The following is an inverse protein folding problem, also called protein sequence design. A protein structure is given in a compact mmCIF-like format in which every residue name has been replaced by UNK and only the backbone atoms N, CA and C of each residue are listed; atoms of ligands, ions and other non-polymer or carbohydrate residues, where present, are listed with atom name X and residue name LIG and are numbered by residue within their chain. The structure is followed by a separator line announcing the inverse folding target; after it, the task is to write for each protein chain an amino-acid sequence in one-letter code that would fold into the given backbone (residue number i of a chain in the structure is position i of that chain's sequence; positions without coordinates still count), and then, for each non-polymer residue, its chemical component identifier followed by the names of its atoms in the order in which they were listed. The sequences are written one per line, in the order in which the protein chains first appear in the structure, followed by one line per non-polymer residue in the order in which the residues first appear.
data_IF_537465493873
#
_entry.id   IF_537465493873
#
_cell.length_a   1.000
_cell.length_b   1.000
_cell.length_c   1.000
_cell.angle_alpha   90.00
_cell.angle_beta   90.00
_cell.angle_gamma   90.00
#
_symmetry.space_group_name_H-M   'P 1'
#
loop_
_entity.id
_entity.type
_entity.pdbx_description
1 polymer ?
#
# COMPACT_ATOMS: atom_id res chain seq x y z
N UNK A 1 -18.63 22.39 0.26
CA UNK A 1 -18.70 20.75 -0.55
C UNK A 1 -18.36 19.72 0.19
N UNK A 2 -18.73 18.71 0.02
CA UNK A 2 -18.33 17.49 0.91
C UNK A 2 -17.35 16.71 -0.24
N UNK A 3 -15.66 16.73 0.56
CA UNK A 3 -15.36 16.09 -0.68
C UNK A 3 -15.31 14.45 -0.28
N UNK A 4 -14.69 13.29 -1.77
CA UNK A 4 -14.57 12.61 -1.32
C UNK A 4 -13.70 11.67 -0.05
N UNK A 5 -13.93 10.43 0.05
CA UNK A 5 -12.81 10.44 1.63
C UNK A 5 -12.21 9.62 0.38
N UNK A 6 -11.05 9.34 0.97
CA UNK A 6 -9.50 9.01 0.04
C UNK A 6 -8.49 7.75 0.83
N UNK A 7 -7.92 7.11 0.32
CA UNK A 7 -6.73 6.53 1.31
C UNK A 7 -5.71 6.49 0.19
N UNK A 8 -4.73 6.21 0.58
CA UNK A 8 -3.05 6.43 0.37
C UNK A 8 -2.65 4.99 0.75
N UNK A 9 -2.07 4.53 -0.73
CA UNK A 9 -1.64 3.02 -0.33
C UNK A 9 0.19 3.37 -1.22
N UNK A 10 0.93 3.22 0.51
CA UNK A 10 2.32 3.65 0.19
C UNK A 10 3.10 2.62 0.48
N UNK A 11 4.38 2.69 -0.57
CA UNK A 11 5.36 1.98 0.21
C UNK A 11 6.55 2.58 0.25
N UNK A 12 6.61 3.90 0.34
CA UNK A 12 7.92 4.71 1.27
C UNK A 12 6.67 5.69 2.14
N UNK A 13 7.23 4.96 3.36
CA UNK A 13 5.95 5.17 4.29
C UNK A 13 6.40 6.74 5.08
N UNK A 14 7.79 6.98 5.18
CA UNK A 14 8.29 8.44 5.79
C UNK A 14 7.87 9.16 5.08
N UNK A 15 8.14 9.12 3.16
CA UNK A 15 8.34 9.97 2.74
C UNK A 15 6.56 10.51 2.42
N UNK A 16 5.56 9.48 2.48
CA UNK A 16 4.36 9.60 2.59
C UNK A 16 3.58 10.07 3.42
N UNK A 17 4.57 9.88 4.98
CA UNK A 17 4.11 10.77 6.06
C UNK A 17 4.68 12.35 5.94
N UNK A 18 5.29 12.96 5.58
CA UNK A 18 5.82 14.23 5.12
C UNK A 18 4.69 14.75 4.46
N UNK A 19 3.92 14.18 3.51
CA UNK A 19 2.56 14.72 2.85
C UNK A 19 1.46 14.82 3.69
N UNK A 20 1.69 13.97 4.60
CA UNK A 20 -0.11 14.46 5.72
C UNK A 20 -0.95 13.52 5.68
N UNK A 21 -1.25 12.71 4.61
CA UNK A 21 -2.46 11.86 4.21
C UNK A 21 -3.51 11.88 5.22
N UNK A 22 -4.61 12.06 4.64
CA UNK A 22 -5.75 11.93 6.04
C UNK A 22 -5.74 10.46 6.27
N UNK A 23 -5.39 9.31 5.78
CA UNK A 23 -5.56 8.49 5.55
C UNK A 23 -4.58 7.22 4.94
N UNK A 24 -3.23 6.63 5.38
CA UNK A 24 -2.35 5.59 4.44
C UNK A 24 -2.28 4.50 4.94
N UNK A 25 -1.80 3.52 4.28
CA UNK A 25 -1.92 2.08 4.39
C UNK A 25 -0.12 1.80 4.19
N UNK A 26 0.35 1.02 4.75
CA UNK A 26 1.89 0.20 4.23
C UNK A 26 1.48 -0.63 4.55
N UNK A 27 1.65 -1.47 3.25
CA UNK A 27 1.66 -3.30 3.32
C UNK A 27 3.68 -3.31 3.25
N UNK A 28 3.68 -3.56 4.20
CA UNK A 28 5.18 -4.04 4.60
C UNK A 28 5.47 -4.72 3.58
N UNK A 29 7.30 -4.45 3.41
CA UNK A 29 7.67 -5.11 2.65
C UNK A 29 7.46 -5.28 0.94
N UNK A 30 6.10 -4.86 0.47
CA UNK A 30 5.96 -4.55 -0.53
C UNK A 30 7.51 -3.43 -1.05
N UNK A 31 7.88 -3.66 -2.64
CA UNK A 31 8.75 -2.99 -3.50
C UNK A 31 8.12 -1.97 -4.15
N UNK A 32 9.14 -0.68 -4.32
CA UNK A 32 8.10 0.22 -5.41
C UNK A 32 8.07 -0.53 -7.11
N UNK A 33 6.81 0.46 -7.26
CA UNK A 33 6.56 -0.07 -8.41
C UNK A 33 5.14 -1.69 -7.95
N UNK A 34 5.25 -2.20 -7.24
CA UNK A 34 4.64 -3.67 -6.41
C UNK A 34 3.81 -2.96 -5.42
N UNK A 35 2.86 -1.48 -5.15
CA UNK A 35 2.36 -1.09 -3.82
C UNK A 35 0.76 -1.98 -3.88
N UNK A 36 0.19 -3.03 -4.57
CA UNK A 36 -0.76 -4.18 -4.51
C UNK A 36 -0.10 -5.75 -4.63
N UNK A 37 1.35 -5.44 -4.98
CA UNK A 37 1.77 -7.40 -4.88
C UNK A 37 2.30 -7.11 -6.03
N UNK A 38 2.41 -8.56 -6.94
CA UNK A 38 3.38 -8.68 -8.29
C UNK A 38 2.05 -8.98 -9.10
N UNK A 39 2.15 -8.90 -10.48
CA UNK A 39 1.40 -9.27 -11.43
C UNK A 39 0.59 -11.14 -10.94
N UNK A 40 -0.91 -11.27 -11.43
CA UNK A 40 -1.12 -12.05 -11.15
C UNK A 40 -1.25 -12.57 -9.94
N UNK A 41 -1.21 -11.61 -8.51
CA UNK A 41 -1.38 -11.71 -7.42
C UNK A 41 -3.27 -11.46 -6.72
N UNK A 42 -3.65 -12.06 -7.68
CA UNK A 42 -5.20 -11.45 -7.77
C UNK A 42 -5.98 -11.70 -5.90
N UNK A 43 -5.42 -12.73 -5.67
CA UNK A 43 -5.92 -12.30 -3.98
C UNK A 43 -5.52 -11.39 -2.91
N UNK A 44 -4.32 -11.79 -3.50
CA UNK A 44 -3.48 -10.65 -2.39
C UNK A 44 -3.73 -9.15 -2.96
N UNK A 45 -3.89 -9.24 -4.24
CA UNK A 45 -4.11 -7.15 -5.11
C UNK A 45 -5.76 -7.01 -4.11
N UNK A 46 -6.64 -8.18 -4.15
CA UNK A 46 -7.82 -8.08 -3.84
C UNK A 46 -7.57 -7.76 -2.23
N UNK A 47 -7.03 -8.39 -1.44
CA UNK A 47 -6.67 -8.17 0.03
C UNK A 47 -6.38 -6.74 0.11
N UNK A 48 -5.37 -6.40 -0.60
CA UNK A 48 -4.66 -5.20 -0.50
C UNK A 48 -5.69 -3.80 -0.28
N UNK A 49 -6.61 -4.02 -1.29
CA UNK A 49 -7.32 -2.96 -1.95
C UNK A 49 -9.08 -2.96 -0.76
N UNK A 50 -9.20 -4.27 -0.44
CA UNK A 50 -10.31 -4.25 0.94
C UNK A 50 -9.41 -3.46 1.67
N UNK A 51 -8.46 -3.99 2.20
CA UNK A 51 -7.98 -3.86 3.59
C UNK A 51 -7.58 -2.39 3.94
N UNK A 52 -7.05 -1.38 2.29
CA UNK A 52 -7.12 0.05 1.97
C UNK A 52 -8.51 0.39 2.09
N UNK A 53 -9.64 0.11 2.07
CA UNK A 53 -10.61 0.74 2.18
C UNK A 53 -11.50 0.75 2.86
N UNK A 54 -11.34 -0.22 3.51
CA UNK A 54 -11.44 -0.51 5.16
C UNK A 54 -11.05 0.99 5.73
N UNK A 55 -9.88 1.55 6.31
CA UNK A 55 -9.66 2.83 6.28
C UNK A 55 -10.61 3.90 6.29
N UNK A 56 -11.57 3.87 5.17
CA UNK A 56 -12.09 4.98 4.46
C UNK A 56 -13.47 5.44 5.48
N UNK A 57 -13.55 4.26 6.84
CA UNK A 57 -14.38 4.31 7.48
C UNK A 57 -14.05 4.31 9.17
N UNK A 58 -12.59 4.34 9.21
CA UNK A 58 -11.61 4.30 10.31
C UNK A 58 -11.47 5.85 10.56
N UNK A 59 -11.05 6.11 12.35
CA UNK A 59 -10.27 6.89 12.31
C UNK A 59 -8.70 6.90 12.57
N UNK A 60 -8.17 7.56 11.66
CA UNK A 60 -6.74 8.01 11.31
C UNK A 60 -6.80 9.33 11.46
N UNK A 61 -4.81 9.53 11.86
CA UNK A 61 -4.45 10.47 11.88
C UNK A 61 -3.76 10.78 10.18
N UNK A 62 -3.46 12.29 10.54
CA UNK A 62 -3.13 13.05 8.93
C UNK A 62 -1.61 12.70 9.34
N UNK A 63 -0.39 11.88 8.90
CA UNK A 63 0.64 11.78 8.70
C UNK A 63 0.90 10.87 8.98
N UNK A 64 0.24 9.81 9.66
CA UNK A 64 0.41 8.03 10.37
C UNK A 64 -0.31 7.25 9.46
N UNK A 65 0.51 6.28 9.09
CA UNK A 65 0.33 5.07 8.04
C UNK A 65 -0.19 3.62 8.74
N UNK A 66 -0.89 2.79 8.57
CA UNK A 66 -1.43 1.71 8.87
C UNK A 66 -0.33 0.80 8.44
N UNK A 67 -0.08 -0.45 9.26
CA UNK A 67 1.05 -1.45 8.54
C UNK A 67 0.30 -2.49 8.73
N UNK A 68 0.11 -3.36 7.08
CA UNK A 68 -0.71 -4.25 6.87
C UNK A 68 0.83 -5.22 7.21
N UNK A 69 0.76 -6.47 7.26
CA UNK A 69 1.68 -7.83 6.47
C UNK A 69 0.88 -8.75 5.78
N UNK A 70 1.58 -9.06 4.55
CA UNK A 70 0.99 -9.82 3.75
C UNK A 70 1.98 -11.37 3.60
N UNK A 71 2.04 -12.28 4.37
CA UNK A 71 3.07 -13.36 4.27
C UNK A 71 3.08 -13.65 2.27
N UNK A 72 1.57 -13.96 2.16
CA UNK A 72 1.56 -14.25 0.22
C UNK A 72 2.81 -13.67 -0.49
N UNK A 73 3.20 -12.34 -0.48
CA UNK A 73 3.55 -11.06 -1.22
C UNK A 73 5.33 -12.06 -1.07
N UNK A 74 6.05 -12.80 -0.16
CA UNK A 74 6.94 -13.25 0.19
C UNK A 74 8.14 -12.39 -0.39
N UNK A 75 9.36 -13.32 -0.23
CA UNK A 75 10.27 -12.59 -0.34
C UNK A 75 11.08 -12.33 -2.13
N UNK A 76 11.44 -11.59 -2.78
CA UNK A 76 11.73 -11.08 -3.72
C UNK A 76 11.97 -11.61 -5.08
N UNK A 77 11.78 -12.18 -6.52
CA UNK A 77 12.55 -12.52 -7.76
C UNK A 77 12.82 -11.08 -7.89
N UNK A 78 14.15 -11.20 -8.18
CA UNK A 78 14.95 -10.27 -8.92
C UNK A 78 14.21 -10.15 -10.44
N UNK A 79 13.57 -8.92 -10.93
CA UNK A 79 13.26 -9.37 -12.77
C UNK A 79 14.88 -9.66 -13.45
N UNK A 80 14.80 -10.69 -14.75
CA UNK A 80 15.84 -10.91 -15.20
C UNK A 80 16.38 -9.66 -15.96
N UNK A 81 17.61 -9.21 -15.57
CA UNK A 81 18.17 -7.94 -16.35
C UNK A 81 18.19 -8.03 -17.40
N UNK A 82 17.61 -7.03 -17.96
CA UNK A 82 17.27 -6.41 -19.36
C UNK A 82 18.85 -6.39 -19.79
N UNK A 83 19.03 -7.07 -20.76
CA UNK A 83 20.48 -7.18 -21.51
C UNK A 83 20.53 -5.83 -22.11
N UNK A 84 21.56 -4.75 -21.94
CA UNK A 84 21.94 -3.53 -22.71
C UNK A 84 22.14 -3.91 -24.09
#
# INVERSE_FOLDING_TARGET
MRGISTVLITVSPEVSAQMRPPRALYPKGFKIGNSLGRPNMRELQRQVLRDALTLLTENTRPGDYVTREYPDYGEQYEPPRVKK
#
